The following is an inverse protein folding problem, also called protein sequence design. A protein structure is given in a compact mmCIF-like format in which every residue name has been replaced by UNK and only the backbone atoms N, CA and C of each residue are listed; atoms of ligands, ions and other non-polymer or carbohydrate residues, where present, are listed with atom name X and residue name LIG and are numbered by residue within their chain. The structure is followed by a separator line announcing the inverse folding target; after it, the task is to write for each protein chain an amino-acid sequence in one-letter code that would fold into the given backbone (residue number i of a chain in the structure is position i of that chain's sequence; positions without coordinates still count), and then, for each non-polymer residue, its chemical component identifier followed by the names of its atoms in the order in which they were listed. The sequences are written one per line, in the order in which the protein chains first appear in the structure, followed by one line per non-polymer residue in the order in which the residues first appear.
data_IF_029348271903
#
_entry.id   IF_029348271903
#
_cell.length_a   1.000
_cell.length_b   1.000
_cell.length_c   1.000
_cell.angle_alpha   90.00
_cell.angle_beta   90.00
_cell.angle_gamma   90.00
#
_symmetry.space_group_name_H-M   'P 1'
#
loop_
_entity.id
_entity.type
_entity.pdbx_description
1 polymer ?
#
# COMPACT_ATOMS: atom_id res chain seq x y z
N UNK A 1 0.90 22.84 12.66
CA UNK A 1 1.70 22.36 11.50
C UNK A 1 0.70 22.99 10.51
N UNK A 2 0.73 23.29 9.21
CA UNK A 2 -0.42 23.45 8.10
C UNK A 2 -0.99 22.30 7.20
N UNK A 3 -2.13 22.09 7.11
CA UNK A 3 -2.47 20.65 6.12
C UNK A 3 -2.25 21.62 5.01
N UNK A 4 -2.05 21.06 3.74
CA UNK A 4 -1.68 20.56 3.07
C UNK A 4 -3.12 20.38 1.55
N UNK A 5 -2.95 20.29 0.58
CA UNK A 5 -4.36 19.98 -0.41
C UNK A 5 -4.07 18.66 -0.46
N UNK A 6 -3.04 18.25 -0.42
CA UNK A 6 -3.11 16.47 -0.70
C UNK A 6 -3.07 15.77 0.38
N UNK A 7 -3.37 16.48 1.33
CA UNK A 7 -3.16 15.56 2.59
C UNK A 7 -4.67 15.31 2.76
N UNK A 8 -5.92 15.92 2.14
CA UNK A 8 -7.16 15.36 1.98
C UNK A 8 -7.49 13.64 1.92
N UNK A 9 -6.74 13.05 2.19
CA UNK A 9 -6.92 11.33 1.72
C UNK A 9 -8.61 11.01 2.19
N UNK A 10 -8.95 9.97 0.96
CA UNK A 10 -9.68 9.23 0.94
C UNK A 10 -9.67 7.90 0.78
N UNK A 11 -10.60 6.83 1.67
CA UNK A 11 -10.05 5.34 1.05
C UNK A 11 -10.50 5.30 -0.22
N UNK A 12 -9.41 4.69 -0.96
CA UNK A 12 -9.99 4.36 -2.43
C UNK A 12 -10.38 2.61 -2.40
N UNK A 13 -10.09 1.81 -1.95
CA UNK A 13 -9.67 -0.04 -1.69
C UNK A 13 -9.21 -0.06 -0.08
N UNK A 14 -9.08 -1.58 0.19
CA UNK A 14 -8.48 -2.07 1.13
C UNK A 14 -8.19 -3.72 0.73
N UNK A 15 -6.87 -4.03 0.98
CA UNK A 15 -6.36 -5.26 0.42
C UNK A 15 -6.23 -6.54 1.78
N UNK A 16 -7.50 -7.20 1.49
CA UNK A 16 -7.83 -8.48 2.55
C UNK A 16 -7.13 -9.58 2.33
N UNK A 17 -6.07 -10.70 2.94
CA UNK A 17 -5.32 -11.57 2.54
C UNK A 17 -6.02 -13.00 3.23
N UNK A 18 -5.93 -13.84 2.83
CA UNK A 18 -6.78 -15.07 3.38
C UNK A 18 -5.88 -16.21 3.30
N UNK A 19 -6.39 -16.77 4.12
CA UNK A 19 -5.85 -18.51 4.30
C UNK A 19 -6.96 -19.30 3.22
N UNK A 20 -5.93 -20.41 2.37
CA UNK A 20 -6.80 -20.38 0.95
C UNK A 20 -8.04 -21.82 1.23
N UNK A 21 -7.54 -21.90 3.10
CA UNK A 21 -9.18 -22.88 3.30
C UNK A 21 -10.19 -21.83 3.70
N UNK A 22 -9.93 -20.15 4.02
CA UNK A 22 -10.93 -19.48 4.64
C UNK A 22 -11.25 -18.67 3.05
N UNK A 23 -10.77 -18.45 1.91
CA UNK A 23 -10.89 -18.10 0.91
C UNK A 23 -12.36 -18.16 0.28
N UNK A 24 -12.84 -19.20 0.02
CA UNK A 24 -13.94 -19.66 -0.41
C UNK A 24 -15.45 -19.04 0.90
N UNK A 25 -15.00 -19.71 1.76
CA UNK A 25 -16.07 -18.97 2.89
C UNK A 25 -15.85 -17.89 3.49
N UNK A 26 -15.36 -17.04 3.22
CA UNK A 26 -14.46 -15.42 2.86
C UNK A 26 -16.05 -14.68 2.24
N UNK A 27 -15.71 -15.26 0.50
CA UNK A 27 -16.60 -14.94 -0.81
C UNK A 27 -17.85 -15.46 -0.09
N UNK A 28 -18.31 -16.60 0.70
CA UNK A 28 -19.90 -16.27 0.49
C UNK A 28 -19.74 -15.79 1.73
N UNK A 29 -19.46 -15.09 3.33
CA UNK A 29 -19.70 -14.38 3.93
C UNK A 29 -19.77 -12.82 3.59
N UNK A 30 -19.16 -12.28 2.06
CA UNK A 30 -19.45 -10.99 1.44
C UNK A 30 -21.12 -11.51 0.95
N UNK A 31 -21.39 -12.40 0.24
CA UNK A 31 -22.40 -12.31 -0.53
C UNK A 31 -23.53 -12.29 0.65
N UNK A 32 -23.49 -12.99 1.47
CA UNK A 32 -24.15 -13.18 2.72
C UNK A 32 -24.59 -11.96 3.61
N UNK A 33 -23.33 -11.78 3.93
CA UNK A 33 -23.46 -11.09 5.79
C UNK A 33 -23.50 -9.67 5.40
N UNK A 34 -22.37 -8.85 4.40
CA UNK A 34 -22.02 -7.70 3.21
C UNK A 34 -23.35 -6.91 2.54
N UNK A 35 -24.18 -8.11 2.03
CA UNK A 35 -24.92 -8.13 0.75
C UNK A 35 -24.72 -7.57 -0.65
N UNK A 36 -23.25 -8.31 -0.65
CA UNK A 36 -22.70 -8.16 -1.83
C UNK A 36 -23.58 -8.51 -2.98
N UNK A 37 -24.06 -8.28 -3.92
CA UNK A 37 -24.43 -8.49 -5.06
C UNK A 37 -23.41 -8.87 -6.05
N UNK A 38 -24.34 -9.30 -7.34
CA UNK A 38 -23.38 -9.82 -8.52
C UNK A 38 -22.93 -8.77 -8.76
N UNK A 39 -23.32 -7.71 -9.22
CA UNK A 39 -23.24 -6.19 -9.71
C UNK A 39 -21.94 -5.89 -8.55
N UNK A 40 -22.16 -5.67 -7.50
CA UNK A 40 -21.17 -5.40 -6.38
C UNK A 40 -19.68 -6.05 -6.50
N UNK A 41 -19.65 -7.29 -7.54
CA UNK A 41 -18.56 -7.34 -7.46
C UNK A 41 -17.49 -6.79 -8.83
N UNK A 42 -16.81 -6.53 -8.40
CA UNK A 42 -15.93 -5.27 -9.83
C UNK A 42 -14.82 -6.65 -10.43
N UNK A 43 -13.96 -6.83 -9.86
CA UNK A 43 -13.98 -8.21 -10.65
C UNK A 43 -13.62 -9.66 -9.96
N UNK A 44 -13.10 -10.54 -10.83
CA UNK A 44 -12.35 -11.85 -9.57
C UNK A 44 -11.40 -12.80 -10.68
N UNK A 45 -10.00 -12.26 -10.37
CA UNK A 45 -8.90 -12.36 -10.87
C UNK A 45 -8.57 -13.83 -10.58
N UNK A 46 -8.15 -14.37 -11.67
CA UNK A 46 -7.43 -15.86 -11.53
C UNK A 46 -6.06 -15.75 -11.62
N UNK A 47 -5.39 -16.95 -11.59
CA UNK A 47 -3.84 -17.17 -11.97
C UNK A 47 -3.86 -18.57 -12.63
N UNK A 48 -3.07 -18.72 -13.60
CA UNK A 48 -2.83 -20.03 -14.57
C UNK A 48 -1.48 -20.29 -14.22
N UNK A 49 -1.13 -21.01 -13.01
CA UNK A 49 0.32 -21.68 -12.99
C UNK A 49 0.95 -22.55 -13.96
N UNK A 50 1.72 -22.90 -14.35
CA UNK A 50 2.53 -24.17 -15.37
C UNK A 50 2.01 -25.20 -14.70
N UNK A 51 1.41 -26.14 -15.37
CA UNK A 51 1.01 -27.74 -15.25
C UNK A 51 -0.15 -27.74 -14.04
N UNK A 52 -0.79 -26.91 -13.76
CA UNK A 52 -2.16 -26.41 -13.49
C UNK A 52 -3.25 -27.16 -13.99
N UNK A 53 -4.00 -27.94 -13.95
CA UNK A 53 -5.09 -28.54 -14.98
C UNK A 53 -6.36 -27.36 -14.96
N UNK A 54 -6.15 -26.24 -14.01
CA UNK A 54 -7.38 -25.59 -14.24
C UNK A 54 -6.93 -24.31 -13.48
N UNK A 55 -7.76 -23.15 -13.56
CA UNK A 55 -6.89 -21.58 -12.87
C UNK A 55 -7.31 -21.80 -11.38
N UNK A 56 -6.26 -21.25 -10.75
CA UNK A 56 -6.86 -20.88 -9.29
C UNK A 56 -7.42 -19.45 -9.03
N UNK A 57 -8.45 -19.16 -8.26
CA UNK A 57 -9.01 -18.05 -7.97
C UNK A 57 -7.93 -17.15 -7.29
N UNK A 58 -7.56 -15.58 -7.37
CA UNK A 58 -6.61 -15.42 -6.79
C UNK A 58 -7.23 -14.09 -6.06
N UNK A 59 -7.80 -13.59 -6.45
CA UNK A 59 -8.51 -12.37 -6.01
C UNK A 59 -10.03 -11.94 -6.45
N UNK A 60 -10.34 -11.74 -5.61
CA UNK A 60 -12.02 -10.92 -5.84
C UNK A 60 -12.28 -9.46 -5.14
N UNK A 61 -12.55 -8.51 -5.98
CA UNK A 61 -12.71 -7.70 -5.36
C UNK A 61 -14.23 -6.87 -5.44
N UNK A 62 -14.72 -6.36 -4.41
CA UNK A 62 -16.18 -6.49 -3.71
C UNK A 62 -16.63 -4.98 -3.29
N UNK A 63 -17.30 -4.87 -3.72
CA UNK A 63 -17.70 -2.84 -3.19
C UNK A 63 -19.17 -3.54 -1.95
N UNK A 64 -18.16 -2.62 -1.19
CA UNK A 64 -19.62 -2.98 -0.02
C UNK A 64 -20.32 -1.50 -0.08
N UNK A 65 -21.41 -1.45 0.31
CA UNK A 65 -22.41 -0.50 0.46
C UNK A 65 -22.73 0.29 -0.68
N UNK A 66 -24.08 0.88 -0.99
CA UNK A 66 -24.43 1.68 -2.50
C UNK A 66 -25.66 2.32 -2.22
N UNK A 67 -25.34 2.80 -0.89
CA UNK A 67 -26.64 4.02 -0.45
C UNK A 67 -26.26 5.38 -0.79
N UNK A 68 -27.30 6.03 -1.48
CA UNK A 68 -26.97 7.23 -2.16
C UNK A 68 -27.48 8.22 -1.36
N UNK A 69 -27.68 7.93 -0.27
CA UNK A 69 -27.89 9.13 1.34
C UNK A 69 -26.44 9.79 1.82
N UNK A 70 -26.11 11.08 1.29
CA UNK A 70 -25.14 11.55 2.00
C UNK A 70 -24.70 11.73 3.62
N UNK A 71 -25.50 11.07 4.36
CA UNK A 71 -25.52 10.53 5.24
C UNK A 71 -25.07 9.29 5.44
N UNK A 72 -25.19 8.01 4.75
CA UNK A 72 -24.81 6.68 4.68
C UNK A 72 -23.26 7.00 4.78
N UNK A 73 -22.83 5.88 4.78
CA UNK A 73 -20.91 5.75 5.20
C UNK A 73 -20.79 5.66 3.34
N UNK A 74 -19.42 5.92 3.01
CA UNK A 74 -19.01 6.42 1.62
C UNK A 74 -19.07 4.78 1.58
N UNK A 75 -19.24 4.63 -0.16
CA UNK A 75 -18.61 3.25 -0.74
C UNK A 75 -17.12 2.94 -0.24
N UNK A 76 -17.28 1.69 0.12
CA UNK A 76 -15.38 1.15 0.02
C UNK A 76 -15.52 -0.22 -1.04
N UNK A 77 -14.71 -0.25 -0.67
CA UNK A 77 -14.07 -1.15 -2.11
C UNK A 77 -12.36 -2.50 -1.18
N UNK A 78 -13.21 -3.33 -0.78
CA UNK A 78 -12.38 -4.49 -0.66
C UNK A 78 -11.65 -5.70 -1.54
N UNK A 79 -10.11 -5.70 -1.71
CA UNK A 79 -10.18 -6.63 -2.25
C UNK A 79 -9.33 -7.75 -1.57
N UNK A 80 -10.18 -9.04 -1.89
CA UNK A 80 -10.08 -10.41 -0.91
C UNK A 80 -8.96 -11.20 -1.77
N UNK A 81 -7.72 -11.62 -1.17
CA UNK A 81 -6.45 -12.36 -1.97
C UNK A 81 -6.26 -13.40 -1.26
N UNK A 82 -6.17 -13.90 -1.92
CA UNK A 82 -5.40 -16.03 -1.54
C UNK A 82 -4.28 -16.05 -1.96
N UNK A 83 -3.32 -16.82 -1.59
CA UNK A 83 -1.96 -17.33 -2.28
C UNK A 83 -2.59 -18.91 -3.18
N UNK A 84 -1.92 -18.24 -4.32
CA UNK A 84 -2.15 -19.33 -5.18
C UNK A 84 -0.77 -20.10 -5.85
N UNK A 85 0.06 -20.34 -5.38
CA UNK A 85 1.57 -20.54 -5.70
C UNK A 85 1.03 -22.34 -5.41
N UNK A 86 1.90 -23.25 -6.42
CA UNK A 86 1.84 -24.66 -5.63
C UNK A 86 2.15 -24.76 -3.61
N UNK A 87 1.99 -25.58 -3.17
CA UNK A 87 2.16 -25.93 -1.76
C UNK A 87 3.59 -25.76 -1.11
N UNK A 88 4.81 -26.24 -2.39
CA UNK A 88 5.62 -26.17 -2.48
C UNK A 88 6.97 -25.35 -3.12
N UNK A 89 5.67 -24.47 -3.29
CA UNK A 89 6.75 -23.07 -3.90
C UNK A 89 6.66 -21.74 -3.10
N UNK A 90 7.36 -20.98 -2.53
CA UNK A 90 7.54 -19.55 -1.91
C UNK A 90 6.29 -18.95 -2.68
N UNK A 91 5.90 -18.25 -1.40
CA UNK A 91 4.63 -17.27 -1.45
C UNK A 91 4.74 -16.08 -0.79
N UNK A 92 4.98 -15.03 -1.15
CA UNK A 92 4.65 -14.08 0.13
C UNK A 92 3.79 -13.72 0.39
N UNK A 93 2.44 -13.85 0.15
CA UNK A 93 1.02 -13.37 0.87
C UNK A 93 0.94 -15.04 1.66
N UNK A 94 1.46 -16.11 1.57
CA UNK A 94 1.35 -17.35 2.33
C UNK A 94 2.45 -16.62 3.84
N UNK A 95 3.70 -16.49 3.48
CA UNK A 95 4.74 -16.02 4.61
C UNK A 95 3.79 -15.05 5.36
N UNK A 96 3.34 -13.75 4.72
CA UNK A 96 2.70 -12.74 5.57
C UNK A 96 1.53 -13.02 5.96
N UNK A 97 0.68 -14.14 6.13
CA UNK A 97 -0.48 -14.70 6.87
C UNK A 97 0.74 -15.65 7.72
N UNK A 98 1.19 -16.18 7.75
CA UNK A 98 1.93 -17.36 8.44
C UNK A 98 2.73 -16.47 9.77
N UNK A 99 3.32 -15.46 9.62
CA UNK A 99 3.89 -14.05 10.53
C UNK A 99 2.86 -13.79 11.44
N UNK A 100 1.87 -13.67 10.79
CA UNK A 100 0.30 -13.50 11.91
C UNK A 100 -0.65 -14.56 12.75
N UNK A 101 0.09 -16.09 12.49
CA UNK A 101 -0.60 -16.92 12.97
C UNK A 101 -1.95 -17.49 12.72
N UNK A 102 -1.43 -17.20 11.04
CA UNK A 102 -2.60 -17.49 9.92
C UNK A 102 -4.40 -17.12 10.21
N UNK A 103 -4.93 -17.51 9.26
CA UNK A 103 -6.41 -16.83 9.05
C UNK A 103 -6.32 -15.75 8.04
N UNK A 104 -5.94 -14.53 8.37
CA UNK A 104 -6.35 -13.27 7.52
C UNK A 104 -5.89 -12.08 7.95
N UNK A 105 -5.37 -11.40 7.11
CA UNK A 105 -4.46 -10.07 7.08
C UNK A 105 -5.25 -8.90 6.47
N UNK A 106 -5.28 -7.46 7.38
CA UNK A 106 -5.22 -6.33 6.39
C UNK A 106 -4.06 -6.33 5.82
N UNK A 107 -3.68 -6.50 4.57
CA UNK A 107 -2.09 -6.15 3.90
C UNK A 107 -2.21 -4.24 3.86
N UNK A 108 -3.23 -3.75 2.69
CA UNK A 108 -3.15 -2.64 2.68
C UNK A 108 -4.74 -1.67 2.35
N UNK A 109 -4.46 -0.40 3.05
CA UNK A 109 -5.15 0.65 2.69
C UNK A 109 -5.17 1.47 1.56
N UNK A 110 -5.66 1.55 0.60
CA UNK A 110 -5.03 2.37 -0.77
C UNK A 110 -5.61 4.14 -0.08
N UNK A 111 -4.97 4.92 -0.21
CA UNK A 111 -5.40 6.17 -0.02
C UNK A 111 -5.31 7.26 -1.23
N UNK A 112 -6.79 7.74 -1.80
CA UNK A 112 -6.68 8.51 -2.53
C UNK A 112 -6.32 10.38 -2.28
N UNK A 113 -5.66 10.65 -2.90
CA UNK A 113 -5.21 11.96 -3.00
C UNK A 113 -5.51 12.71 -3.97
N UNK A 114 -5.72 14.03 -4.27
CA UNK A 114 -6.18 15.06 -5.66
C UNK A 114 -4.68 15.31 -6.28
N UNK A 115 -3.15 14.91 -5.16
CA UNK A 115 -1.97 15.47 -5.87
C UNK A 115 -1.31 14.37 -5.41
N UNK A 116 -1.21 13.41 -5.90
CA UNK A 116 0.08 12.39 -5.63
C UNK A 116 1.39 12.44 -5.58
N UNK A 117 1.87 13.35 -6.87
CA UNK A 117 3.19 13.98 -7.05
C UNK A 117 3.80 14.35 -6.01
N UNK A 118 3.00 15.56 -5.35
CA UNK A 118 3.18 16.65 -4.40
C UNK A 118 3.28 15.86 -3.15
N UNK A 119 2.45 15.49 -2.96
CA UNK A 119 2.76 14.16 -1.53
C UNK A 119 3.66 13.11 -1.38
N UNK A 120 3.82 12.46 -2.98
CA UNK A 120 4.89 11.44 -2.82
C UNK A 120 6.33 12.27 -2.46
N UNK A 121 6.25 13.49 -3.34
CA UNK A 121 7.58 14.50 -3.00
C UNK A 121 7.68 14.80 -1.37
N UNK A 122 7.01 15.19 -1.18
CA UNK A 122 6.64 15.77 0.82
C UNK A 122 7.35 14.59 1.37
N UNK A 123 6.69 13.17 1.04
CA UNK A 123 7.21 12.22 2.54
C UNK A 123 8.44 11.57 2.11
N UNK A 124 8.87 11.60 0.80
CA UNK A 124 10.18 11.81 0.72
C UNK A 124 11.01 12.11 1.20
N UNK A 125 11.13 14.00 0.73
CA UNK A 125 11.58 15.16 1.52
C UNK A 125 11.68 14.48 3.14
N UNK A 126 10.68 14.07 3.70
CA UNK A 126 10.82 13.30 5.46
C UNK A 126 11.30 12.04 5.54
N UNK A 127 11.76 11.21 4.63
CA UNK A 127 12.58 9.87 4.41
C UNK A 127 11.52 9.15 4.62
N UNK A 128 10.13 9.10 4.07
CA UNK A 128 9.48 8.04 3.75
C UNK A 128 10.05 7.05 2.57
N UNK A 129 9.91 6.22 2.91
CA UNK A 129 10.34 4.88 2.12
C UNK A 129 9.16 4.69 0.83
N UNK A 130 9.41 4.53 -0.12
CA UNK A 130 8.52 3.90 -1.15
C UNK A 130 9.40 2.65 -1.93
N UNK A 131 8.52 1.16 -1.94
CA UNK A 131 9.05 0.01 -2.55
C UNK A 131 9.07 0.33 -3.92
N UNK A 132 7.99 1.04 -5.14
CA UNK A 132 7.75 1.39 -6.25
C UNK A 132 8.25 2.70 -6.81
N UNK A 133 8.47 3.16 -7.67
CA UNK A 133 8.26 4.51 -8.51
C UNK A 133 6.99 4.90 -8.29
N UNK A 134 6.44 6.08 -8.43
CA UNK A 134 5.17 6.31 -8.93
C UNK A 134 4.68 5.18 -10.27
N UNK A 135 3.37 4.80 -10.68
CA UNK A 135 3.41 3.64 -11.45
C UNK A 135 1.83 4.66 -12.02
N UNK A 136 1.96 4.02 -13.45
CA UNK A 136 0.72 4.43 -14.27
C UNK A 136 0.02 3.16 -14.11
N UNK A 137 -1.10 3.12 -13.96
CA UNK A 137 -1.98 1.94 -14.66
C UNK A 137 -2.54 2.07 -15.68
N UNK A 138 -1.96 0.73 -16.92
CA UNK A 138 -2.17 0.67 -18.08
C UNK A 138 -3.81 0.47 -18.41
N UNK A 139 -4.51 -0.17 -17.44
CA UNK A 139 -6.30 -0.48 -17.46
C UNK A 139 -7.10 0.29 -16.87
N UNK A 140 -6.53 1.14 -16.00
CA UNK A 140 -7.31 2.05 -15.06
C UNK A 140 -6.62 3.44 -15.41
N UNK A 141 -7.20 4.31 -15.23
CA UNK A 141 -6.89 6.02 -15.43
C UNK A 141 -6.01 6.72 -13.88
N UNK A 142 -5.43 5.91 -13.15
CA UNK A 142 -4.55 6.41 -12.28
C UNK A 142 -2.96 6.54 -12.55
N UNK A 143 -3.01 6.90 -11.41
CA UNK A 143 -1.18 7.03 -10.74
C UNK A 143 -1.59 5.97 -9.47
N UNK A 144 -0.20 5.54 -9.38
CA UNK A 144 -0.21 4.86 -7.81
C UNK A 144 0.95 4.71 -7.10
N UNK A 145 1.77 4.88 -5.76
CA UNK A 145 2.59 4.17 -5.38
C UNK A 145 2.62 3.51 -4.18
N UNK A 146 3.47 2.26 -3.98
CA UNK A 146 3.58 1.79 -2.23
C UNK A 146 4.04 1.94 -1.22
N UNK A 147 4.00 2.23 -0.41
CA UNK A 147 4.53 2.43 0.71
C UNK A 147 5.76 1.51 1.32
N UNK A 148 6.96 1.55 1.77
CA UNK A 148 7.65 0.62 3.24
C UNK A 148 6.68 0.01 3.78
N UNK A 149 6.91 -1.16 4.17
CA UNK A 149 6.22 -1.74 5.46
C UNK A 149 6.40 -0.84 6.69
N UNK A 150 5.33 -0.91 7.27
CA UNK A 150 5.03 -0.41 8.90
C UNK A 150 5.72 -1.72 10.03
N UNK A 151 6.59 -1.33 10.44
CA UNK A 151 7.25 -2.57 11.35
C UNK A 151 8.38 -1.69 12.52
N UNK A 152 8.47 -2.23 13.45
CA UNK A 152 9.11 -2.15 14.36
C UNK A 152 10.53 -1.76 13.92
N UNK A 153 11.29 -1.29 14.24
CA UNK A 153 13.19 -1.33 14.15
C UNK A 153 13.53 -2.65 14.53
N UNK A 154 13.92 -3.48 13.17
CA UNK A 154 14.86 -4.25 13.43
C UNK A 154 13.91 -5.65 14.14
N UNK A 155 12.72 -5.57 13.50
CA UNK A 155 11.30 -6.57 14.02
C UNK A 155 11.42 -7.60 12.31
N UNK A 156 9.87 -8.40 12.83
CA UNK A 156 9.93 -8.77 11.66
C UNK A 156 8.74 -7.96 10.55
N UNK A 157 9.10 -8.49 8.95
CA UNK A 157 7.76 -8.02 8.41
C UNK A 157 6.69 -8.41 8.87
N UNK A 158 5.98 -7.01 8.48
CA UNK A 158 4.68 -6.53 9.22
C UNK A 158 3.66 -7.13 8.18
N UNK A 159 3.68 -6.96 6.85
CA UNK A 159 2.76 -7.09 5.72
C UNK A 159 1.75 -5.81 5.72
N UNK A 160 2.27 -5.09 6.46
CA UNK A 160 1.39 -4.11 6.55
C UNK A 160 2.02 -2.45 5.43
N UNK A 161 1.05 -2.37 4.80
CA UNK A 161 1.84 -0.70 3.66
C UNK A 161 0.47 0.05 3.34
N UNK A 162 0.68 0.99 2.93
CA UNK A 162 0.03 1.76 2.31
C UNK A 162 0.12 1.76 0.93
N UNK A 163 -0.85 2.12 0.09
CA UNK A 163 -0.97 2.93 -1.21
C UNK A 163 -1.31 3.94 -1.28
N UNK A 164 -1.20 4.75 -2.49
CA UNK A 164 -0.89 6.04 -2.30
C UNK A 164 -1.98 6.12 -4.07
N UNK A 165 -3.02 6.34 -4.16
CA UNK A 165 -3.73 6.93 -5.41
C UNK A 165 -4.24 8.40 -5.65
N UNK A 166 -3.97 8.11 -7.03
CA UNK A 166 -4.58 9.62 -7.80
C UNK A 166 -5.46 8.81 -8.76
N UNK A 167 -6.55 9.42 -9.55
CA UNK A 167 -7.93 8.72 -10.32
C UNK A 167 -7.92 10.08 -11.11
N UNK A 168 -7.76 9.80 -12.28
CA UNK A 168 -7.82 10.66 -13.27
C UNK A 168 -7.10 11.79 -13.36
N UNK A 169 -6.14 11.04 -13.46
CA UNK A 169 -4.21 12.94 -13.54
C UNK A 169 -4.64 12.95 -14.45
N UNK A 170 -4.39 14.80 -14.61
CA UNK A 170 -4.67 15.46 -15.29
C UNK A 170 -3.74 15.69 -16.58
N UNK A 171 -4.13 15.61 -18.07
CA UNK A 171 -3.02 15.34 -19.34
C UNK A 171 -1.96 16.28 -19.05
N UNK A 172 -2.05 17.12 -18.66
CA UNK A 172 -0.91 18.04 -18.21
C UNK A 172 -0.09 17.31 -16.70
N UNK A 173 -0.65 17.16 -15.85
CA UNK A 173 -0.19 16.33 -15.26
C UNK A 173 0.49 14.15 -15.73
N UNK A 174 0.20 14.18 -16.39
CA UNK A 174 0.92 12.76 -17.06
C UNK A 174 1.79 13.45 -17.98
N UNK A 175 1.90 14.14 -18.56
CA UNK A 175 2.77 14.65 -19.81
C UNK A 175 4.40 15.58 -18.75
N UNK A 176 4.22 15.92 -17.37
CA UNK A 176 5.03 16.73 -16.90
C UNK A 176 5.82 15.43 -16.27
N UNK A 177 5.21 14.61 -15.69
CA UNK A 177 5.54 13.37 -15.21
C UNK A 177 6.66 12.71 -16.43
N UNK A 178 6.09 12.31 -17.74
CA UNK A 178 6.54 11.68 -18.70
C UNK A 178 7.68 12.47 -19.36
N UNK A 179 7.78 14.12 -19.08
CA UNK A 179 8.88 14.79 -19.65
C UNK A 179 9.81 14.84 -19.05
N UNK A 180 9.62 14.19 -17.25
CA UNK A 180 10.83 14.40 -16.77
C UNK A 180 12.15 13.91 -16.88
N UNK A 181 13.30 14.46 -16.47
CA UNK A 181 14.88 13.84 -16.59
C UNK A 181 14.58 12.67 -15.19
N UNK A 182 13.54 12.10 -14.74
CA UNK A 182 13.77 10.81 -14.22
C UNK A 182 12.73 10.04 -14.25
N UNK A 183 12.24 9.77 -15.54
CA UNK A 183 11.14 9.28 -16.43
C UNK A 183 11.28 7.88 -15.70
N UNK A 184 12.40 6.89 -15.31
CA UNK A 184 12.42 5.30 -15.17
C UNK A 184 12.44 5.66 -13.74
N UNK A 185 12.22 6.59 -12.99
CA UNK A 185 12.02 6.77 -11.19
C UNK A 185 10.63 7.07 -11.10
N UNK A 186 9.99 7.42 -12.01
CA UNK A 186 8.07 8.33 -12.04
C UNK A 186 7.00 7.25 -12.64
N UNK A 187 7.95 5.76 -14.02
CA UNK A 187 7.02 5.01 -14.41
C UNK A 187 8.13 3.98 -14.62
N UNK A 188 7.80 2.53 -13.99
CA UNK A 188 8.44 1.75 -14.63
C UNK A 188 6.88 0.89 -15.58
N UNK A 189 7.24 0.24 -16.35
CA UNK A 189 6.16 -0.04 -17.55
C UNK A 189 5.50 -1.37 -16.32
N UNK A 190 5.57 -1.75 -15.51
CA UNK A 190 5.35 -3.15 -14.52
C UNK A 190 3.73 -2.56 -13.94
N UNK A 191 2.89 -3.44 -14.73
CA UNK A 191 1.47 -3.81 -14.18
C UNK A 191 0.71 -3.94 -12.46
N UNK A 192 0.12 -4.36 -11.76
CA UNK A 192 -0.08 -5.29 -10.05
C UNK A 192 0.82 -6.50 -10.40
N UNK A 193 1.34 -6.96 -11.39
CA UNK A 193 1.76 -8.47 -11.68
C UNK A 193 3.58 -7.62 -11.62
N UNK A 194 3.64 -6.85 -11.89
CA UNK A 194 5.18 -6.13 -11.69
C UNK A 194 5.40 -6.13 -9.69
N UNK A 195 4.55 -5.63 -9.31
CA UNK A 195 4.46 -5.03 -7.29
C UNK A 195 4.40 -6.74 -7.16
N UNK A 196 4.09 -7.51 -7.84
CA UNK A 196 3.66 -8.62 -6.91
C UNK A 196 5.03 -9.36 -7.20
N UNK A 197 5.47 -9.25 -7.97
CA UNK A 197 6.73 -9.88 -8.13
C UNK A 197 8.43 -8.89 -8.04
N UNK A 198 8.26 -7.55 -7.52
CA UNK A 198 8.55 -7.15 -6.52
C UNK A 198 8.44 -7.18 -5.19
N UNK A 199 7.15 -7.45 -4.21
CA UNK A 199 7.12 -7.44 -3.30
C UNK A 199 7.96 -9.42 -3.06
N UNK A 200 7.96 -10.39 -3.59
CA UNK A 200 7.84 -11.49 -4.27
C UNK A 200 9.75 -11.30 -3.63
N UNK A 201 10.31 -10.78 -4.91
CA UNK A 201 11.81 -10.60 -4.49
C UNK A 201 11.97 -9.75 -2.95
N UNK A 202 11.59 -8.64 -2.36
CA UNK A 202 12.00 -8.51 -1.10
C UNK A 202 11.77 -9.92 -0.03
N UNK A 203 10.83 -10.36 0.03
CA UNK A 203 10.51 -11.64 0.83
C UNK A 203 11.51 -12.74 0.42
N UNK A 204 11.60 -12.90 -1.00
CA UNK A 204 12.67 -13.91 -0.89
C UNK A 204 14.19 -13.40 -0.32
N UNK A 205 14.61 -12.45 -0.02
CA UNK A 205 15.58 -11.85 -0.21
C UNK A 205 16.15 -11.10 1.48
N UNK A 206 14.81 -11.30 2.23
CA UNK A 206 14.25 -11.33 3.62
C UNK A 206 14.82 -9.77 4.01
N UNK A 207 14.78 -8.83 3.06
CA UNK A 207 15.31 -7.70 3.62
C UNK A 207 13.75 -6.93 2.76
N UNK A 208 12.65 -6.53 3.58
CA UNK A 208 11.45 -5.58 3.22
C UNK A 208 11.85 -4.44 3.48
N UNK A 209 11.73 -3.49 2.69
CA UNK A 209 11.91 -1.64 2.81
C UNK A 209 11.16 -1.39 3.75
N UNK A 210 11.49 -0.83 5.17
CA UNK A 210 10.39 -0.11 5.71
C UNK A 210 9.82 1.19 5.54
N UNK A 211 8.91 1.55 6.66
CA UNK A 211 8.11 2.55 5.97
C UNK A 211 9.09 4.21 6.28
N UNK A 212 9.92 3.94 7.27
CA UNK A 212 10.95 4.79 7.51
C UNK A 212 12.17 3.98 8.07
N UNK A 213 13.42 4.58 7.47
CA UNK A 213 14.73 3.71 8.14
C UNK A 213 14.74 3.59 9.68
N UNK A 214 15.10 2.37 10.24
CA UNK A 214 15.11 2.16 11.47
C UNK A 214 16.35 3.39 12.17
N UNK A 215 16.93 3.95 11.67
CA UNK A 215 17.92 5.25 12.59
C UNK A 215 17.21 6.37 12.68
N UNK A 216 16.30 6.65 11.18
CA UNK A 216 15.16 7.64 11.82
C UNK A 216 13.62 7.05 12.78
N UNK A 217 13.68 6.00 12.56
CA UNK A 217 12.46 5.34 14.12
C UNK A 217 13.00 5.62 15.47
N UNK A 218 14.22 5.27 15.19
CA UNK A 218 14.59 5.56 16.88
C UNK A 218 15.13 7.11 17.19
N UNK A 219 15.40 8.06 16.04
CA UNK A 219 15.54 8.73 16.77
C UNK A 219 14.07 9.51 16.77
N UNK A 220 13.02 8.91 16.48
CA UNK A 220 11.62 9.92 16.60
C UNK A 220 11.24 9.14 17.62
N UNK A 221 11.32 8.20 18.33
CA UNK A 221 11.29 7.39 19.37
C UNK A 221 11.80 7.69 20.09
N UNK A 222 12.92 8.35 20.88
CA UNK A 222 14.04 8.99 21.70
C UNK A 222 13.19 10.24 22.14
N UNK A 223 13.24 11.32 20.54
CA UNK A 223 12.66 12.00 21.29
C UNK A 223 11.22 12.14 21.98
N UNK A 224 10.43 11.49 21.57
CA UNK A 224 9.19 11.50 22.10
C UNK A 224 8.95 10.33 23.39
N UNK A 225 10.24 9.55 24.12
CA UNK A 225 10.56 9.03 24.85
C UNK A 225 9.74 9.34 26.12
N UNK A 226 8.52 8.51 27.02
CA UNK A 226 8.51 8.98 27.87
C UNK A 226 6.54 9.88 27.79
N UNK A 227 6.45 9.98 27.00
CA UNK A 227 5.29 11.40 26.65
C UNK A 227 4.13 10.30 26.19
N UNK A 228 3.10 10.56 26.76
CA UNK A 228 1.82 10.19 26.16
C UNK A 228 0.97 10.72 24.58
N UNK A 229 0.46 10.23 23.95
CA UNK A 229 -0.06 10.99 22.65
C UNK A 229 -0.65 12.34 22.86
N UNK A 230 -1.00 12.43 23.90
CA UNK A 230 -2.04 13.67 24.19
C UNK A 230 -0.84 14.78 24.63
N UNK A 231 0.15 14.57 24.67
CA UNK A 231 1.32 15.27 25.35
C UNK A 231 1.95 15.60 24.71
N UNK A 232 2.06 15.26 23.13
CA UNK A 232 3.02 15.44 21.84
C UNK A 232 2.10 16.74 21.42
N UNK A 233 2.43 17.89 22.12
CA UNK A 233 2.35 19.32 20.85
C UNK A 233 3.06 19.79 19.81
N UNK A 234 2.28 20.84 19.27
CA UNK A 234 3.06 21.26 18.12
C UNK A 234 4.00 21.53 17.77
N UNK A 235 4.71 22.05 19.16
CA UNK A 235 6.30 22.68 18.67
C UNK A 235 7.53 21.12 19.10
N UNK A 236 6.82 20.50 19.42
CA UNK A 236 7.49 19.14 19.74
C UNK A 236 7.88 18.19 18.28
N UNK A 237 6.51 18.60 17.40
CA UNK A 237 5.75 17.31 16.21
C UNK A 237 7.11 18.88 15.26
N UNK A 238 7.05 19.46 15.07
CA UNK A 238 7.91 20.49 14.75
C UNK A 238 9.69 20.23 14.63
N UNK A 239 10.10 19.72 15.64
CA UNK A 239 11.29 19.14 15.73
C UNK A 239 11.32 17.85 15.35
N UNK A 240 10.30 17.17 15.40
CA UNK A 240 10.60 15.59 14.55
C UNK A 240 10.87 15.95 13.27
N UNK A 241 9.60 16.76 12.85
CA UNK A 241 9.64 16.86 11.16
C UNK A 241 10.89 17.89 11.07
N UNK A 242 11.61 18.63 11.65
CA UNK A 242 13.37 18.93 11.36
C UNK A 242 14.09 17.57 11.04
N UNK A 243 13.49 16.70 12.19
CA UNK A 243 14.75 15.66 12.15
C UNK A 243 14.63 14.42 11.06
N UNK A 244 13.35 14.59 10.85
CA UNK A 244 12.87 13.93 9.66
C UNK A 244 13.59 14.33 8.05
N UNK A 245 13.10 15.85 7.88
CA UNK A 245 13.75 16.51 6.86
C UNK A 245 15.66 16.49 6.64
N UNK A 246 15.98 16.68 8.20
CA UNK A 246 17.90 16.48 8.05
C UNK A 246 18.37 15.08 7.41
N UNK A 247 17.13 14.22 8.03
CA UNK A 247 17.72 12.86 7.92
C UNK A 247 17.32 12.22 6.47
N UNK A 248 16.39 12.76 6.11
CA UNK A 248 16.63 12.86 4.65
C UNK A 248 17.14 13.59 3.53
N UNK A 249 18.03 14.58 3.97
CA UNK A 249 18.92 15.79 2.95
C UNK A 249 20.38 14.68 2.86
N UNK A 250 20.25 13.89 4.22
CA UNK A 250 21.95 13.04 4.91
C UNK A 250 21.94 12.34 3.81
N UNK A 251 20.97 11.51 3.66
CA UNK A 251 20.95 10.26 2.91
C UNK A 251 20.85 10.42 1.18
N UNK A 252 20.16 11.64 0.81
CA UNK A 252 20.71 12.10 -0.75
C UNK A 252 22.11 12.62 -0.78
N UNK A 253 23.12 13.20 0.00
CA UNK A 253 24.38 13.61 0.70
C UNK A 253 25.18 12.25 0.16
N UNK A 254 24.86 10.73 0.61
CA UNK A 254 25.37 9.99 0.93
C UNK A 254 25.24 8.90 -0.42
N UNK A 255 24.63 9.22 -1.48
CA UNK A 255 24.06 8.63 -2.99
C UNK A 255 25.07 9.16 -3.58
N UNK A 256 25.67 10.13 -3.44
CA UNK A 256 26.70 11.10 -4.52
C UNK A 256 27.91 10.64 -4.43
#
# INVERSE_FOLDING_TARGET
MKKQPFHNFVVDHMTFLVEPDLYKTTYALFRVIFGVTREDLIYEKRSDWPGQKKPASMTFASRLGAADDARAPAQTIVAVVQPTEPKGRGSHVRTMLKNRGGGGHWQHIALRTPDLPSFHRYALDRGVNFITPVLKDAEEDLIQVFSGEWMVPGGRPTAVFFEFVQRDPSPELLRRLEASSNREAWFRDKTFLGLYAEKEAEYKKGKVTPFIDDALARKIEARLKGLEVWEIGDGLLEKVEADMLAYAKSRKGRKR
#
